data_IF_399003034482
#
_entry.id   IF_399003034482
#
_cell.length_a   1.000
_cell.length_b   1.000
_cell.length_c   1.000
_cell.angle_alpha   90.00
_cell.angle_beta   90.00
_cell.angle_gamma   90.00
#
_symmetry.space_group_name_H-M   'P 1'
#
loop_
_entity.id
_entity.type
_entity.pdbx_description
1 polymer ?
#
# COMPACT_ATOMS: atom_id res chain seq x y z
N UNK A 1 11.12 -6.40 10.16
CA UNK A 1 11.24 -5.34 10.15
C UNK A 1 11.78 -5.47 12.28
N UNK A 2 11.82 -6.60 12.55
CA UNK A 2 11.93 -6.42 14.48
C UNK A 2 13.70 -6.44 14.75
N UNK A 3 14.01 -5.69 15.40
CA UNK A 3 13.38 -5.18 16.56
C UNK A 3 12.71 -4.05 16.07
N UNK A 4 13.02 -3.36 15.37
CA UNK A 4 12.31 -1.54 15.14
C UNK A 4 10.72 -1.66 15.18
N UNK A 5 10.32 -2.73 14.89
CA UNK A 5 8.47 -2.75 14.98
C UNK A 5 8.26 -3.31 16.13
N UNK A 6 8.82 -3.45 17.20
CA UNK A 6 8.67 -4.04 18.27
C UNK A 6 7.03 -3.27 19.22
N UNK A 7 7.39 -2.08 18.97
CA UNK A 7 6.38 -0.85 19.90
C UNK A 7 5.96 -0.51 18.63
N UNK A 8 6.40 -0.06 17.74
CA UNK A 8 5.79 0.80 16.77
C UNK A 8 5.11 0.05 14.97
N UNK A 9 4.07 -0.08 14.99
CA UNK A 9 3.70 -0.59 13.27
C UNK A 9 4.62 -0.01 12.55
N UNK A 10 5.21 -1.19 11.53
CA UNK A 10 5.82 -0.82 10.20
C UNK A 10 5.41 0.27 9.59
N UNK A 11 4.00 0.85 9.88
CA UNK A 11 3.03 1.86 8.68
C UNK A 11 3.83 3.05 9.30
N UNK A 12 3.88 3.28 10.67
CA UNK A 12 3.91 4.51 11.66
C UNK A 12 5.97 4.80 11.15
N UNK A 13 6.79 4.10 10.72
CA UNK A 13 8.06 4.15 10.49
C UNK A 13 8.22 5.57 9.66
N UNK A 14 9.28 6.10 9.85
CA UNK A 14 9.41 7.52 8.74
C UNK A 14 10.00 7.32 7.49
N UNK A 15 9.27 7.85 6.72
CA UNK A 15 10.19 7.85 5.33
C UNK A 15 10.15 9.21 4.74
N UNK A 16 11.43 10.22 4.79
CA UNK A 16 11.57 11.24 4.65
C UNK A 16 10.68 12.30 5.86
N UNK A 17 9.96 12.95 6.02
CA UNK A 17 9.44 13.70 7.05
C UNK A 17 8.04 12.99 7.59
N UNK A 18 7.35 12.15 7.15
CA UNK A 18 6.29 11.72 7.30
C UNK A 18 6.17 9.98 7.65
N UNK A 19 5.66 9.11 8.70
CA UNK A 19 4.95 8.38 8.44
C UNK A 19 4.62 7.04 6.83
N UNK A 20 4.94 5.98 6.87
CA UNK A 20 4.45 5.65 5.52
C UNK A 20 2.79 5.37 5.46
N UNK A 21 2.20 5.28 6.47
CA UNK A 21 1.14 5.76 6.27
C UNK A 21 0.49 6.92 5.45
N UNK A 22 1.22 7.90 6.36
CA UNK A 22 1.08 9.23 5.79
C UNK A 22 0.72 9.10 4.03
N UNK A 23 1.61 8.96 3.44
CA UNK A 23 1.63 9.06 2.50
C UNK A 23 0.85 7.92 1.37
N UNK A 24 -0.01 6.81 1.93
CA UNK A 24 -0.63 6.09 0.97
C UNK A 24 -2.19 6.91 1.45
N UNK A 25 -2.18 7.23 2.76
CA UNK A 25 -3.56 8.42 2.79
C UNK A 25 -3.38 9.61 1.72
N UNK A 26 -2.34 10.35 1.59
CA UNK A 26 -2.01 11.57 0.99
C UNK A 26 -2.17 10.98 -0.83
N UNK A 27 -1.95 9.55 -1.46
CA UNK A 27 -2.17 9.13 -2.84
C UNK A 27 -3.59 8.90 -2.73
N UNK A 28 -4.79 8.44 -1.47
CA UNK A 28 -6.16 8.37 -1.56
C UNK A 28 -6.35 10.06 -1.82
N UNK A 29 -6.43 11.01 -0.97
CA UNK A 29 -6.81 12.33 -0.84
C UNK A 29 -6.86 12.60 -2.36
N UNK A 30 -5.22 12.97 -2.86
CA UNK A 30 -5.03 13.26 -4.05
C UNK A 30 -5.93 12.92 -5.04
N UNK A 31 -6.35 11.55 -5.33
CA UNK A 31 -7.00 10.68 -6.15
C UNK A 31 -8.78 11.08 -5.77
N UNK A 32 -9.35 11.85 -5.21
CA UNK A 32 -10.25 12.31 -4.61
C UNK A 32 -11.13 11.59 -3.43
N UNK A 33 -10.19 10.50 -2.79
CA UNK A 33 -11.39 10.08 -2.05
C UNK A 33 -11.74 10.43 -0.63
N UNK A 34 -12.59 11.27 0.19
CA UNK A 34 -12.71 12.11 1.43
C UNK A 34 -13.23 10.83 3.30
N UNK A 35 -13.56 10.19 2.26
CA UNK A 35 -13.97 8.79 3.77
C UNK A 35 -13.42 7.26 3.78
N UNK A 36 -12.40 7.47 4.34
CA UNK A 36 -11.14 6.51 4.66
C UNK A 36 -11.39 5.72 5.99
N UNK A 37 -11.54 4.72 5.17
CA UNK A 37 -11.62 3.74 6.68
C UNK A 37 -10.12 2.81 6.80
N UNK A 38 -9.79 3.04 8.21
CA UNK A 38 -8.79 2.20 8.45
C UNK A 38 -9.16 1.20 9.23
N UNK A 39 -8.61 -0.43 8.60
CA UNK A 39 -8.70 -1.55 9.31
C UNK A 39 -7.50 -2.51 9.86
N UNK A 40 -7.55 -1.57 11.39
CA UNK A 40 -6.89 -2.11 11.89
C UNK A 40 -6.58 -2.99 13.20
N UNK A 41 -5.48 -3.63 14.10
CA UNK A 41 -5.68 -4.42 15.35
C UNK A 41 -5.10 -3.51 16.56
N UNK A 42 -5.37 -4.33 17.45
CA UNK A 42 -5.25 -3.59 19.06
C UNK A 42 -4.02 -3.38 19.44
N UNK A 43 -2.62 -3.42 18.64
CA UNK A 43 -1.78 -3.10 18.29
C UNK A 43 -0.99 -1.80 17.65
N UNK A 44 -2.22 -1.21 17.18
CA UNK A 44 -1.46 0.01 16.08
C UNK A 44 -1.75 1.02 16.34
N UNK A 45 -2.78 1.41 17.44
CA UNK A 45 -3.13 2.43 17.72
C UNK A 45 -2.13 4.05 17.60
N UNK A 46 -1.06 3.96 17.64
CA UNK A 46 -0.29 4.73 16.72
C UNK A 46 -0.87 5.35 15.40
N UNK A 47 -1.67 4.55 14.72
CA UNK A 47 -2.17 5.10 13.28
C UNK A 47 -3.44 5.73 13.67
N UNK A 48 -4.08 5.32 14.42
CA UNK A 48 -5.42 5.52 14.78
C UNK A 48 -4.96 7.54 15.43
N UNK A 49 -4.06 7.50 16.40
CA UNK A 49 -3.42 8.92 17.16
C UNK A 49 -2.80 9.68 15.92
N UNK A 50 -2.48 9.35 15.05
CA UNK A 50 -1.78 9.80 13.92
C UNK A 50 -2.77 10.74 13.15
N UNK A 51 -4.05 10.13 13.08
CA UNK A 51 -4.97 11.02 12.41
C UNK A 51 -6.50 11.14 13.02
N UNK A 52 -5.87 11.28 14.95
CA UNK A 52 -6.55 11.93 15.12
C UNK A 52 -6.89 13.54 15.11
N UNK A 53 -7.91 13.99 15.21
CA UNK A 53 -8.04 15.64 15.91
C UNK A 53 -7.08 16.13 16.91
N UNK A 54 -5.71 16.56 17.03
CA UNK A 54 -4.75 16.77 18.02
C UNK A 54 -5.28 18.19 18.25
N UNK A 55 -6.65 18.99 18.46
CA UNK A 55 -6.95 20.47 18.79
C UNK A 55 -5.96 20.85 19.63
N UNK A 56 -5.32 20.26 20.61
CA UNK A 56 -4.31 20.89 21.73
C UNK A 56 -2.83 21.13 20.91
N UNK A 57 -2.73 20.22 20.24
CA UNK A 57 -1.48 20.07 19.62
C UNK A 57 -1.60 21.32 18.61
N UNK A 58 -2.56 21.58 17.79
CA UNK A 58 -2.77 22.92 17.09
C UNK A 58 -2.59 23.96 17.54
N UNK A 59 -3.44 23.88 18.81
CA UNK A 59 -3.57 25.40 19.60
C UNK A 59 -1.93 25.84 20.08
N UNK A 60 -1.14 24.76 20.53
CA UNK A 60 0.30 25.15 21.15
C UNK A 60 1.20 25.89 19.70
N UNK A 61 1.17 25.15 18.63
CA UNK A 61 1.68 25.54 17.63
C UNK A 61 1.34 26.89 16.60
N UNK A 62 0.10 27.30 17.07
CA UNK A 62 -0.75 28.29 16.58
C UNK A 62 0.21 29.56 17.69
N UNK A 63 -0.12 29.15 18.26
CA UNK A 63 0.67 30.11 19.89
C UNK A 63 1.69 30.58 19.30
N UNK A 64 2.63 29.34 19.29
CA UNK A 64 4.17 29.63 18.89
C UNK A 64 4.80 30.09 17.90
N UNK A 65 3.83 30.49 17.21
CA UNK A 65 4.24 30.69 15.71
C UNK A 65 4.61 30.19 14.67
N UNK A 66 4.74 28.74 15.22
CA UNK A 66 5.54 28.15 14.00
C UNK A 66 4.77 27.83 12.60
N UNK A 67 5.07 27.21 11.47
CA UNK A 67 5.04 27.87 10.45
C UNK A 67 3.70 27.44 10.37
N UNK A 68 2.59 28.03 10.07
CA UNK A 68 0.90 27.27 9.82
C UNK A 68 0.88 26.29 8.77
N UNK A 69 1.71 27.25 7.42
CA UNK A 69 1.78 25.58 6.33
C UNK A 69 1.85 24.48 6.75
N UNK A 70 2.86 23.85 7.33
CA UNK A 70 3.15 22.55 7.81
C UNK A 70 1.79 22.12 8.56
N UNK A 71 1.67 22.49 9.60
CA UNK A 71 0.25 22.64 10.85
C UNK A 71 -0.94 21.92 10.04
N UNK A 72 -1.35 23.27 8.91
CA UNK A 72 -2.39 22.83 8.15
C UNK A 72 -2.69 22.03 7.36
N UNK A 73 -1.39 20.78 6.84
CA UNK A 73 -1.66 20.01 6.32
C UNK A 73 -2.30 18.70 6.76
N UNK A 74 -2.23 18.86 8.19
CA UNK A 74 -2.86 18.03 9.20
C UNK A 74 -3.86 17.92 9.62
N UNK A 75 -5.22 19.35 9.10
CA UNK A 75 -6.18 19.47 9.44
C UNK A 75 -7.26 18.95 8.09
N UNK A 76 -7.12 17.89 8.21
CA UNK A 76 -7.61 17.13 7.76
C UNK A 76 -9.13 17.10 7.57
N UNK A 77 -9.98 17.96 8.23
CA UNK A 77 -11.27 18.34 8.54
C UNK A 77 -11.59 19.37 7.53
N UNK A 78 -10.82 20.08 7.38
CA UNK A 78 -10.54 21.96 6.51
C UNK A 78 -10.36 20.87 4.99
N UNK A 79 -9.77 19.78 4.88
CA UNK A 79 -9.58 19.13 3.56
C UNK A 79 -10.78 18.09 3.23
N UNK A 80 -11.90 18.55 4.12
CA UNK A 80 -13.21 17.62 3.65
C UNK A 80 -12.67 15.81 3.76
N UNK A 81 -12.05 15.93 4.62
CA UNK A 81 -11.46 14.06 5.26
C UNK A 81 -11.87 13.57 6.25
N UNK A 82 -13.10 12.85 6.05
CA UNK A 82 -13.50 11.92 7.41
C UNK A 82 -12.18 10.50 7.35
N UNK A 83 -11.94 10.04 8.83
CA UNK A 83 -11.40 9.18 8.84
C UNK A 83 -12.36 8.22 9.57
N UNK A 84 -12.47 7.09 9.52
CA UNK A 84 -13.33 5.75 10.37
C UNK A 84 -12.40 4.86 10.52
N UNK A 85 -11.80 4.10 11.85
CA UNK A 85 -11.62 3.18 12.29
C UNK A 85 -12.45 1.77 12.88
N UNK A 86 -12.08 0.78 12.19
CA UNK A 86 -12.54 -0.34 12.72
C UNK A 86 -11.12 -1.57 12.96
N UNK A 87 -11.42 -2.74 14.13
CA UNK A 87 -10.74 -3.19 13.86
C UNK A 87 -10.90 -4.68 13.58
N UNK A 88 -10.02 -5.26 12.75
CA UNK A 88 -9.96 -6.76 12.56
C UNK A 88 -10.28 -7.95 14.19
N UNK A 89 -10.68 -8.39 13.76
CA UNK A 89 -11.01 -9.39 15.20
C UNK A 89 -9.87 -10.67 15.08
N UNK A 90 -9.29 -10.88 16.12
CA UNK A 90 -8.78 -12.02 16.55
C UNK A 90 -9.89 -13.28 16.60
N UNK A 91 -9.72 -14.44 15.92
CA UNK A 91 -10.16 -15.84 16.46
C UNK A 91 -9.99 -16.18 18.19
N UNK A 92 -11.12 -16.59 18.61
CA UNK A 92 -10.76 -17.15 19.71
C UNK A 92 -9.51 -17.94 20.25
N UNK A 93 -8.66 -18.87 20.29
CA UNK A 93 -7.63 -19.68 20.05
C UNK A 93 -6.46 -19.44 19.41
N UNK A 94 -6.63 -18.42 18.20
CA UNK A 94 -6.11 -17.88 17.54
C UNK A 94 -4.87 -17.03 17.97
N UNK A 95 -3.52 -16.50 17.36
CA UNK A 95 -3.06 -15.76 17.62
C UNK A 95 -3.00 -14.41 16.93
N UNK A 96 -3.44 -14.85 15.88
CA UNK A 96 -2.98 -13.53 14.47
C UNK A 96 -4.74 -13.56 13.90
N UNK A 97 -5.10 -12.39 12.98
CA UNK A 97 -6.09 -12.44 12.07
C UNK A 97 -6.17 -13.04 11.15
N UNK A 98 -7.21 -13.20 10.84
CA UNK A 98 -7.79 -14.49 9.44
C UNK A 98 -7.00 -14.17 7.89
N UNK A 99 -6.02 -12.99 8.01
CA UNK A 99 -6.02 -12.23 6.50
C UNK A 99 -6.55 -11.31 5.90
N UNK A 100 -5.50 -10.90 5.05
CA UNK A 100 -5.96 -10.12 3.90
C UNK A 100 -7.37 -9.87 3.59
N UNK A 101 -8.12 -11.23 3.37
CA UNK A 101 -9.67 -11.19 2.68
C UNK A 101 -10.49 -10.59 3.70
N UNK A 102 -10.13 -11.29 5.33
CA UNK A 102 -11.16 -10.98 6.92
C UNK A 102 -10.77 -9.13 6.95
N UNK A 103 -9.77 -8.95 6.51
CA UNK A 103 -9.35 -7.09 6.84
C UNK A 103 -10.21 -6.86 6.03
N UNK A 104 -10.54 -7.12 4.36
CA UNK A 104 -11.48 -6.08 3.56
C UNK A 104 -12.69 -7.10 3.84
N UNK A 105 -13.25 -7.58 4.38
CA UNK A 105 -14.45 -7.65 4.72
C UNK A 105 -15.27 -7.36 6.45
N UNK A 106 -14.16 -6.58 6.99
CA UNK A 106 -14.58 -5.92 7.77
C UNK A 106 -15.20 -4.39 7.56
N UNK A 107 -14.72 -4.46 6.00
CA UNK A 107 -15.45 -2.96 5.64
C UNK A 107 -16.71 -3.22 4.87
N UNK A 108 -17.50 -3.71 4.60
CA UNK A 108 -18.62 -4.24 3.98
C UNK A 108 -19.97 -3.08 4.48
N UNK A 109 -19.79 -2.99 5.70
CA UNK A 109 -20.79 -2.00 6.21
C UNK A 109 -20.87 -0.35 6.09
N UNK A 110 -19.25 -0.35 5.78
CA UNK A 110 -18.80 0.84 5.57
C UNK A 110 -18.93 1.37 4.09
N UNK A 111 -18.76 0.13 3.22
CA UNK A 111 -18.99 0.59 1.70
C UNK A 111 -20.23 1.16 1.42
N UNK A 112 -21.64 0.29 1.86
CA UNK A 112 -22.74 0.73 1.90
C UNK A 112 -23.17 0.31 0.07
N UNK A 113 -22.63 -1.12 -0.20
CA UNK A 113 -22.94 -1.10 -1.21
C UNK A 113 -21.80 -0.62 -3.06
N UNK A 114 -21.23 0.66 -2.06
CA UNK A 114 -20.73 1.40 -3.67
C UNK A 114 -18.99 0.63 -3.43
N UNK A 115 -18.65 0.94 -5.17
CA UNK A 115 -17.70 0.46 -4.91
C UNK A 115 -16.37 1.14 -4.60
N UNK A 116 -15.53 0.54 -3.44
CA UNK A 116 -14.35 0.85 -3.35
C UNK A 116 -12.90 1.06 -3.13
N UNK A 117 -11.75 0.96 -2.59
CA UNK A 117 -10.59 1.62 -2.92
C UNK A 117 -9.66 0.47 -1.55
N UNK A 118 -8.91 -0.34 -1.81
CA UNK A 118 -8.29 -1.17 -1.06
C UNK A 118 -6.92 -0.58 -1.07
N UNK A 119 -6.06 0.27 0.36
CA UNK A 119 -4.65 0.38 0.32
C UNK A 119 -3.54 -0.29 0.93
N UNK A 120 -2.81 -1.23 0.64
CA UNK A 120 -2.46 -1.74 2.22
C UNK A 120 -1.44 -0.61 2.56
N UNK A 121 -1.29 -0.56 3.94
CA UNK A 121 -0.82 0.42 4.34
C UNK A 121 0.81 0.81 4.51
N UNK A 122 1.70 0.01 4.07
CA UNK A 122 2.72 -0.21 4.40
C UNK A 122 3.37 -0.69 2.90
N UNK A 123 3.15 0.27 1.90
CA UNK A 123 3.27 0.05 0.49
C UNK A 123 2.80 1.33 -0.06
N UNK A 124 4.05 1.80 -0.20
CA UNK A 124 3.87 3.22 -0.98
C UNK A 124 4.18 2.90 -2.18
N UNK A 125 3.38 3.90 -3.23
CA UNK A 125 3.23 4.06 -4.75
C UNK A 125 3.76 5.53 -4.86
N UNK A 126 5.16 5.59 -5.40
CA UNK A 126 5.66 7.23 -5.88
C UNK A 126 5.38 7.11 -7.54
N UNK A 127 4.83 8.23 -7.15
CA UNK A 127 4.52 8.70 -8.97
C UNK A 127 4.95 10.09 -9.11
N UNK A 128 5.37 10.19 -10.44
CA UNK A 128 5.66 11.48 -11.44
C UNK A 128 5.11 11.01 -12.76
N UNK A 129 3.57 10.67 -12.42
CA UNK A 129 2.81 10.88 -13.89
C UNK A 129 1.97 11.72 -13.47
N UNK A 130 1.63 12.12 -14.84
CA UNK A 130 0.61 13.40 -14.61
C UNK A 130 -0.98 13.14 -14.25
N UNK A 131 -0.77 11.65 -14.60
CA UNK A 131 -2.19 11.21 -14.14
C UNK A 131 -1.82 9.76 -13.10
N UNK A 132 -1.91 10.38 -11.72
CA UNK A 132 -1.50 8.75 -11.22
C UNK A 132 -2.29 7.73 -11.24
N UNK A 133 -1.73 6.64 -11.08
CA UNK A 133 -1.68 4.87 -11.06
C UNK A 133 -3.29 5.00 -10.47
N UNK A 134 -3.65 5.46 -9.22
CA UNK A 134 -5.39 5.29 -8.64
C UNK A 134 -6.30 5.67 -9.19
N UNK A 135 -5.71 6.75 -9.58
CA UNK A 135 -6.71 7.78 -10.91
C UNK A 135 -7.40 6.37 -12.02
N UNK A 136 -6.25 6.48 -12.86
CA UNK A 136 -5.99 5.30 -14.05
C UNK A 136 -7.14 4.03 -13.38
N UNK A 137 -6.52 3.66 -11.94
CA UNK A 137 -7.33 2.35 -11.92
C UNK A 137 -8.90 2.33 -11.60
N UNK A 138 -9.13 4.19 -11.48
CA UNK A 138 -10.81 4.32 -10.91
C UNK A 138 -11.19 4.04 -12.27
N UNK A 139 -10.77 5.04 -13.58
CA UNK A 139 -11.37 5.14 -14.70
C UNK A 139 -11.64 3.94 -15.34
N UNK A 140 -10.46 3.00 -15.07
CA UNK A 140 -11.17 1.63 -15.87
C UNK A 140 -11.63 0.86 -15.26
N UNK A 141 -12.31 1.04 -13.90
CA UNK A 141 -12.97 0.25 -13.07
C UNK A 141 -14.13 0.36 -13.52
N UNK A 142 -14.53 1.81 -13.24
CA UNK A 142 -15.62 2.65 -14.04
C UNK A 142 -16.03 2.41 -15.28
N UNK A 143 -14.94 2.51 -16.39
CA UNK A 143 -15.18 2.12 -18.01
C UNK A 143 -15.40 0.68 -18.26
N UNK A 144 -15.23 -0.37 -17.78
CA UNK A 144 -15.29 -1.51 -17.56
C UNK A 144 -16.52 -2.65 -16.92
N UNK A 145 -17.04 -1.70 -15.74
CA UNK A 145 -17.77 -1.94 -14.71
C UNK A 145 -17.55 -2.99 -14.48
N UNK A 146 -16.23 -3.43 -13.63
CA UNK A 146 -15.46 -4.43 -13.45
C UNK A 146 -15.60 -4.64 -11.88
N UNK A 147 -15.66 -5.80 -10.92
CA UNK A 147 -15.75 -6.19 -10.42
C UNK A 147 -14.38 -6.18 -8.97
N UNK A 148 -13.14 -6.06 -10.38
CA UNK A 148 -12.03 -5.76 -9.10
C UNK A 148 -11.44 -5.49 -10.13
N UNK A 149 -10.38 -4.26 -9.64
CA UNK A 149 -9.33 -3.75 -10.54
C UNK A 149 -8.75 -3.44 -9.80
N UNK A 150 -6.76 -4.22 -10.35
CA UNK A 150 -5.35 -4.49 -9.18
C UNK A 150 -4.73 -3.92 -10.06
N UNK A 151 -4.16 -3.08 -9.08
CA UNK A 151 -2.46 -2.43 -9.37
C UNK A 151 -1.33 -3.71 -9.35
N UNK A 152 -0.90 -3.45 -10.41
CA UNK A 152 0.55 -4.41 -10.73
C UNK A 152 1.46 -4.07 -11.79
N UNK A 153 2.64 -4.64 -10.86
CA UNK A 153 4.03 -4.17 -11.64
C UNK A 153 4.90 -5.85 -12.02
N UNK A 154 5.77 -5.31 -12.87
CA UNK A 154 7.00 -6.32 -12.81
C UNK A 154 7.83 -6.70 -12.45
N UNK A 155 8.03 -7.81 -11.68
CA UNK A 155 8.92 -8.93 -10.73
C UNK A 155 9.96 -9.44 -11.70
N UNK A 156 11.32 -9.69 -10.96
CA UNK A 156 12.20 -11.08 -11.59
C UNK A 156 11.45 -12.18 -11.33
N UNK A 157 11.55 -13.20 -11.84
CA UNK A 157 10.94 -14.35 -11.77
C UNK A 157 11.43 -14.57 -10.52
N UNK A 158 12.36 -14.72 -9.81
CA UNK A 158 13.05 -15.19 -8.41
C UNK A 158 11.90 -14.88 -7.25
N UNK A 159 11.18 -13.29 -7.53
CA UNK A 159 10.76 -13.12 -6.32
C UNK A 159 9.20 -13.67 -6.66
N UNK A 160 8.84 -13.86 -7.42
CA UNK A 160 7.00 -14.44 -7.92
C UNK A 160 6.87 -15.01 -6.36
N UNK A 161 7.87 -16.08 -5.66
CA UNK A 161 6.93 -16.65 -4.44
C UNK A 161 6.83 -15.87 -3.26
N UNK A 162 6.92 -14.27 -3.70
CA UNK A 162 6.49 -13.31 -2.58
C UNK A 162 5.22 -12.87 -2.41
N UNK A 163 4.56 -13.17 -4.13
CA UNK A 163 3.22 -12.16 -4.32
C UNK A 163 2.08 -12.54 -4.79
N UNK A 164 0.97 -12.29 -4.80
CA UNK A 164 0.34 -12.49 -5.76
C UNK A 164 0.69 -12.02 -7.33
N UNK A 165 0.49 -13.23 -8.06
CA UNK A 165 0.88 -13.37 -9.26
C UNK A 165 -0.35 -13.26 -10.43
N UNK A 166 -0.64 -12.15 -11.44
CA UNK A 166 -1.74 -12.30 -12.03
C UNK A 166 -1.46 -12.62 -13.33
N UNK A 167 -2.49 -13.33 -14.28
CA UNK A 167 -2.67 -13.75 -15.30
C UNK A 167 -3.14 -13.22 -16.46
N UNK A 168 -3.42 -11.96 -17.12
CA UNK A 168 -3.58 -11.37 -18.46
C UNK A 168 -4.12 -11.94 -18.88
N UNK A 169 -5.40 -11.89 -19.68
CA UNK A 169 -5.99 -12.56 -21.17
C UNK A 169 -4.74 -12.81 -22.00
N UNK A 170 -4.81 -13.62 -22.89
CA UNK A 170 -3.49 -13.96 -23.95
C UNK A 170 -3.27 -13.01 -24.63
N UNK A 171 -4.37 -12.31 -24.68
CA UNK A 171 -4.59 -10.80 -26.32
C UNK A 171 -3.40 -9.73 -25.51
N UNK A 172 -3.67 -9.76 -24.30
CA UNK A 172 -3.51 -8.81 -23.77
C UNK A 172 -2.43 -8.33 -22.48
N UNK A 173 -1.40 -9.80 -22.64
CA UNK A 173 -0.19 -9.49 -22.02
C UNK A 173 0.20 -8.30 -21.61
N UNK A 174 0.69 -7.41 -22.72
CA UNK A 174 1.81 -6.74 -22.96
C UNK A 174 1.20 -4.98 -22.87
N UNK A 175 -0.43 -4.90 -22.73
CA UNK A 175 -1.44 -3.96 -22.30
C UNK A 175 -1.05 -3.05 -20.99
N UNK A 176 -1.00 -1.96 -20.72
CA UNK A 176 -0.99 -1.07 -19.24
C UNK A 176 -2.44 -1.37 -18.58
N UNK A 177 -3.23 -1.71 -19.45
CA UNK A 177 -4.46 -1.95 -18.98
C UNK A 177 -4.92 -3.41 -19.39
N UNK A 178 -5.23 -4.13 -18.82
CA UNK A 178 -5.59 -5.82 -19.38
C UNK A 178 -6.67 -6.64 -18.33
N UNK A 179 -7.55 -7.33 -18.92
CA UNK A 179 -8.41 -8.66 -18.91
C UNK A 179 -7.36 -9.70 -17.80
N UNK A 180 -8.06 -10.07 -16.68
CA UNK A 180 -7.21 -10.73 -16.27
C UNK A 180 -7.94 -12.45 -16.40
N UNK A 181 -7.56 -13.65 -16.58
CA UNK A 181 -8.03 -14.60 -16.50
C UNK A 181 -7.47 -15.79 -15.69
N UNK A 182 -6.61 -15.05 -14.50
CA UNK A 182 -6.58 -15.83 -13.18
C UNK A 182 -5.58 -14.77 -12.48
N UNK A 183 -5.59 -15.43 -10.85
CA UNK A 183 -4.06 -15.05 -9.95
C UNK A 183 -4.13 -15.88 -9.41
N UNK A 184 -2.60 -16.08 -8.90
CA UNK A 184 -1.83 -17.63 -8.21
C UNK A 184 -1.88 -16.34 -6.95
N UNK A 185 -1.80 -16.64 -5.43
CA UNK A 185 -0.89 -16.52 -4.20
C UNK A 185 0.27 -17.00 -4.47
N UNK A 186 1.58 -16.55 -4.04
CA UNK A 186 3.04 -16.94 -4.30
C UNK A 186 3.10 -18.05 -4.97
N UNK A 187 3.36 -18.24 -5.68
CA UNK A 187 3.27 -19.65 -6.87
C UNK A 187 5.10 -19.84 -7.34
N UNK A 188 5.69 -20.76 -6.91
CA UNK A 188 7.49 -20.87 -7.43
C UNK A 188 7.21 -20.68 -8.71
N UNK A 189 8.67 -20.38 -8.33
CA UNK A 189 8.97 -19.02 -9.76
C UNK A 189 8.87 -20.41 -11.16
N UNK A 190 9.06 -21.45 -10.85
CA UNK A 190 8.58 -22.47 -12.19
C UNK A 190 7.46 -22.67 -12.34
N UNK A 191 6.61 -22.10 -11.35
CA UNK A 191 5.01 -21.88 -12.08
C UNK A 191 4.09 -20.72 -12.03
N UNK A 192 5.00 -19.73 -11.78
CA UNK A 192 4.90 -18.51 -12.00
C UNK A 192 4.02 -18.51 -13.56
N UNK A 193 2.88 -18.02 -14.18
CA UNK A 193 2.24 -17.59 -14.88
C UNK A 193 2.61 -16.71 -15.66
N UNK A 194 3.12 -15.40 -15.09
CA UNK A 194 3.47 -14.26 -15.50
C UNK A 194 4.57 -13.77 -14.53
N UNK A 195 5.23 -12.60 -14.77
CA UNK A 195 5.90 -11.42 -13.63
C UNK A 195 5.04 -10.70 -13.28
N UNK A 196 3.78 -10.32 -13.65
CA UNK A 196 2.87 -9.36 -12.94
C UNK A 196 2.65 -10.06 -11.65
N UNK A 197 3.50 -9.08 -10.74
CA UNK A 197 2.87 -8.51 -8.90
C UNK A 197 2.26 -8.08 -8.65
N UNK A 198 1.12 -8.46 -7.74
CA UNK A 198 0.02 -7.28 -7.46
C UNK A 198 1.05 -6.20 -6.63
N UNK A 199 0.74 -4.76 -6.49
CA UNK A 199 1.05 -4.06 -6.42
C UNK A 199 0.12 -3.38 -4.78
N UNK A 200 -0.54 -4.10 -4.07
CA UNK A 200 -1.22 -3.49 -2.78
C UNK A 200 -2.19 -2.20 -2.83
N UNK A 201 -2.34 -2.71 -4.24
CA UNK A 201 -3.85 -1.72 -4.53
C UNK A 201 -5.04 -2.08 -5.38
N UNK A 202 -6.42 -2.27 -4.76
CA UNK A 202 -7.50 -2.60 -5.44
C UNK A 202 -8.29 -2.02 -5.37
N UNK A 203 -9.24 -2.00 -6.77
CA UNK A 203 -10.83 -1.10 -6.75
C UNK A 203 -11.99 -2.88 -6.84
N UNK A 204 -12.54 -2.49 -5.71
CA UNK A 204 -13.41 -3.33 -5.81
C UNK A 204 -14.98 -3.06 -5.69
N UNK A 205 -15.48 -3.59 -6.48
CA UNK A 205 -17.18 -3.83 -6.70
C UNK A 205 -17.43 -4.78 -4.84
N UNK A 206 -19.18 -4.89 -4.47
CA UNK A 206 -19.34 -4.57 -3.46
C UNK A 206 -19.57 -6.28 -4.07
N UNK A 207 -19.11 -7.22 -4.96
CA UNK A 207 -19.34 -8.93 -5.39
C UNK A 207 -18.14 -9.46 -4.32
N UNK A 208 -17.14 -8.38 -3.82
CA UNK A 208 -16.00 -9.01 -3.48
C UNK A 208 -16.63 -9.70 -2.05
N UNK A 209 -17.02 -9.51 -0.98
CA UNK A 209 -17.92 -9.71 0.51
C UNK A 209 -18.74 -11.10 0.22
N UNK A 210 -19.47 -11.25 -0.91
CA UNK A 210 -19.80 -12.70 -0.96
C UNK A 210 -18.81 -13.55 -1.53
N UNK A 211 -17.84 -13.33 -2.58
CA UNK A 211 -16.19 -13.99 -3.16
C UNK A 211 -15.35 -14.49 -2.11
N UNK A 212 -15.39 -13.41 -0.79
CA UNK A 212 -14.61 -13.66 0.40
C UNK A 212 -15.19 -15.03 1.23
N UNK A 213 -16.75 -14.74 1.56
CA UNK A 213 -17.05 -15.81 1.92
C UNK A 213 -17.50 -16.98 1.27
N UNK A 214 -17.20 -17.41 0.20
CA UNK A 214 -17.64 -18.31 -0.53
C UNK A 214 -15.86 -19.47 -0.40
N UNK A 215 -14.72 -18.67 -0.60
CA UNK A 215 -13.81 -18.98 -0.03
C UNK A 215 -13.14 -19.85 1.51
N UNK A 216 -12.84 -21.07 1.55
CA UNK A 216 -12.15 -21.81 2.38
C UNK A 216 -10.91 -20.79 2.61
N UNK A 217 -10.65 -20.64 4.34
CA UNK A 217 -9.20 -20.71 5.05
C UNK A 217 -8.25 -21.35 4.36
N UNK A 218 -6.94 -20.99 3.89
CA UNK A 218 -5.75 -21.45 3.43
C UNK A 218 -5.37 -22.66 4.45
N UNK A 219 -4.31 -23.73 4.12
CA UNK A 219 -3.46 -24.44 5.36
C UNK A 219 -2.90 -23.82 5.93
N UNK A 220 -3.04 -22.54 6.19
CA UNK A 220 -2.40 -21.53 7.08
C UNK A 220 -3.62 -21.07 8.14
N UNK A 221 -4.74 -21.03 7.90
CA UNK A 221 -5.72 -20.83 8.19
C UNK A 221 -6.40 -19.08 7.89
N UNK A 222 -5.10 -18.55 7.31
CA UNK A 222 -5.91 -17.20 6.50
C UNK A 222 -6.39 -17.29 5.30
N UNK A 223 -7.71 -16.19 5.45
CA UNK A 223 -8.36 -15.86 3.90
C UNK A 223 -7.57 -14.93 3.07
N UNK A 224 -6.82 -15.12 1.56
CA UNK A 224 -6.14 -14.60 1.03
C UNK A 224 -7.21 -13.82 0.11
N UNK A 225 -6.84 -12.52 0.12
CA UNK A 225 -7.41 -11.63 -0.79
C UNK A 225 -7.56 -12.02 -2.36
N UNK A 226 -6.64 -12.87 -3.06
CA UNK A 226 -5.86 -13.27 -3.82
C UNK A 226 -7.08 -14.67 -4.59
N UNK A 227 -7.49 -15.35 -3.59
CA UNK A 227 -8.40 -16.49 -3.66
C UNK A 227 -10.12 -15.66 -3.61
N UNK A 228 -10.43 -14.88 -3.25
CA UNK A 228 -11.79 -14.13 -3.56
C UNK A 228 -11.47 -13.58 -4.81
N UNK A 229 -10.31 -13.21 -5.45
CA UNK A 229 -10.32 -12.45 -6.49
C UNK A 229 -10.30 -13.43 -7.51
N UNK A 230 -9.59 -14.51 -7.83
CA UNK A 230 -9.85 -16.12 -8.35
C UNK A 230 -11.13 -16.22 -8.34
N UNK A 231 -12.02 -16.62 -7.19
CA UNK A 231 -13.28 -16.85 -7.06
C UNK A 231 -14.19 -15.86 -8.24
N UNK A 232 -14.08 -14.54 -8.07
CA UNK A 232 -14.30 -13.41 -8.80
C UNK A 232 -14.54 -13.66 -10.56
N UNK A 233 -13.04 -14.39 -10.61
CA UNK A 233 -12.93 -14.40 -11.66
C UNK A 233 -14.06 -15.61 -12.59
N UNK A 234 -13.54 -16.91 -11.40
CA UNK A 234 -13.89 -17.96 -12.13
C UNK A 234 -16.20 -17.70 -11.79
N UNK A 235 -16.57 -17.31 -11.32
CA UNK A 235 -18.15 -16.91 -11.50
C UNK A 235 -18.17 -16.38 -12.52
N UNK A 236 -16.97 -15.54 -13.41
CA UNK A 236 -17.08 -15.00 -14.87
C UNK A 236 -17.38 -13.09 -14.68
N UNK A 237 -17.29 -13.10 -13.20
CA UNK A 237 -17.27 -11.32 -12.83
C UNK A 237 -15.67 -10.52 -13.80
N UNK A 238 -15.52 -9.58 -14.55
CA UNK A 238 -14.69 -8.74 -15.24
C UNK A 238 -13.71 -8.31 -13.89
N UNK A 239 -12.29 -8.85 -14.20
CA UNK A 239 -11.08 -8.58 -12.75
C UNK A 239 -10.51 -7.76 -14.18
N UNK A 240 -9.22 -6.50 -14.02
CA UNK A 240 -8.86 -5.88 -14.65
C UNK A 240 -7.54 -5.41 -14.12
N UNK A 241 -6.23 -5.63 -14.37
CA UNK A 241 -5.28 -5.10 -14.11
C UNK A 241 -4.71 -3.45 -14.59
N UNK A 242 -4.18 -2.57 -13.99
CA UNK A 242 -3.64 -1.50 -14.35
C UNK A 242 -2.21 -1.65 -13.81
N UNK A 243 -1.35 -1.69 -15.24
CA UNK A 243 0.10 -1.62 -14.36
C UNK A 243 0.98 -0.56 -14.44
N UNK A 244 2.02 -0.32 -13.59
CA UNK A 244 2.68 0.71 -12.79
C UNK A 244 3.38 1.17 -13.99
N UNK A 245 3.30 2.46 -14.11
CA UNK A 245 4.53 3.12 -15.93
C UNK A 245 5.66 2.79 -14.90
N UNK A 246 6.32 2.98 -16.33
CA UNK A 246 8.22 3.14 -15.90
C UNK A 246 8.13 4.35 -15.14
N UNK A 247 7.49 5.77 -14.90
CA UNK A 247 7.55 6.74 -14.03
C UNK A 247 7.07 6.83 -12.55
N UNK A 248 6.62 5.19 -12.06
CA UNK A 248 6.02 4.82 -11.15
C UNK A 248 6.66 3.74 -10.48
N UNK A 249 6.94 4.21 -9.50
CA UNK A 249 7.59 2.97 -8.24
C UNK A 249 6.97 2.67 -7.14
N UNK A 250 6.66 0.74 -6.94
CA UNK A 250 6.27 0.66 -5.22
C UNK A 250 7.34 0.74 -4.66
N UNK A 251 7.34 0.94 -3.63
CA UNK A 251 8.79 1.46 -2.33
C UNK A 251 7.83 0.01 -0.99
N UNK A 252 8.03 -1.00 -0.95
CA UNK A 252 8.09 -1.78 -0.44
C UNK A 252 8.64 -2.23 0.89
N UNK A 253 8.34 -1.75 2.10
CA UNK A 253 8.79 -1.55 3.23
C UNK A 253 8.60 -2.82 4.50
N UNK A 254 8.98 -4.00 3.46
CA UNK A 254 8.83 -5.48 4.17
C UNK A 254 9.88 -6.01 4.83
N UNK A 255 11.23 -5.37 4.26
CA UNK A 255 12.62 -5.48 4.93
C UNK A 255 13.07 -4.10 5.26
N UNK A 256 13.82 -4.21 5.92
CA UNK A 256 15.10 -3.49 6.40
C UNK A 256 15.96 -3.11 5.20
N UNK A 257 16.64 -3.91 4.04
CA UNK A 257 17.07 -3.44 3.24
C UNK A 257 15.90 -2.24 2.08
N UNK A 258 15.05 -2.58 2.01
CA UNK A 258 13.84 -2.17 0.95
C UNK A 258 13.35 -0.77 1.74
N UNK A 259 13.21 -0.90 2.92
CA UNK A 259 13.15 0.39 4.00
C UNK A 259 14.19 1.27 3.99
N UNK A 260 15.47 0.99 3.91
CA UNK A 260 16.32 1.90 3.93
C UNK A 260 16.75 2.52 2.41
N UNK A 261 16.35 1.89 1.53
CA UNK A 261 16.92 2.12 0.03
C UNK A 261 15.66 3.64 -0.22
N UNK A 262 13.93 3.44 0.52
CA UNK A 262 13.05 3.78 0.33
C UNK A 262 13.64 5.46 0.98
N UNK A 263 13.99 4.73 2.50
CA UNK A 263 14.33 6.75 3.35
C UNK A 263 15.35 7.39 2.93
N UNK A 264 16.34 6.45 2.19
CA UNK A 264 17.28 7.39 0.85
C UNK A 264 16.73 8.10 -0.08
N UNK A 265 15.66 7.18 -0.86
CA UNK A 265 15.21 7.60 -2.05
C UNK A 265 14.45 9.14 -1.32
N UNK A 266 13.78 8.93 -0.36
CA UNK A 266 12.52 10.24 0.01
C UNK A 266 13.38 11.49 0.71
N UNK A 267 14.52 10.80 1.31
CA UNK A 267 15.87 12.03 1.91
C UNK A 267 16.08 12.94 0.53
N UNK A 268 16.84 12.08 -0.12
CA UNK A 268 17.26 12.61 -1.35
C UNK A 268 16.33 13.55 -2.65
N UNK A 269 14.87 13.19 -2.49
CA UNK A 269 14.29 14.04 -3.53
C UNK A 269 13.27 14.85 -2.11
N UNK A 270 13.86 15.16 -0.76
CA UNK A 270 13.12 16.46 -0.08
C UNK A 270 13.65 17.77 -0.81
N UNK A 271 12.66 18.46 -0.94
CA UNK A 271 13.18 20.20 -1.84
C UNK A 271 14.09 20.63 -1.09
N UNK A 272 14.21 20.63 0.12
CA UNK A 272 15.25 22.04 0.89
C UNK A 272 16.55 21.07 1.40
N UNK A 273 16.18 19.65 1.76
CA UNK A 273 17.60 18.72 2.33
C UNK A 273 18.43 18.31 1.66
N UNK A 274 17.34 17.59 0.50
CA UNK A 274 17.88 16.91 -0.40
C UNK A 274 19.34 17.23 -1.37
N UNK A 275 19.97 18.07 -1.65
CA UNK A 275 20.73 18.77 -2.25
C UNK A 275 21.64 18.47 -1.12
N UNK A 276 21.52 18.60 -0.06
CA UNK A 276 22.45 18.55 0.85
C UNK A 276 22.61 17.40 1.50
N UNK A 277 21.98 16.48 1.73
CA UNK A 277 21.57 14.73 1.87
C UNK A 277 22.77 14.45 0.63
N UNK A 278 22.28 14.70 -0.47
CA UNK A 278 23.07 14.19 -1.88
C UNK A 278 24.71 14.67 -1.46
N UNK A 279 25.45 15.31 -0.82
CA UNK A 279 26.82 16.41 -0.90
C UNK A 279 27.31 15.00 0.37
N UNK A 280 26.39 14.98 1.87
CA UNK A 280 27.04 14.38 2.19
C UNK A 280 27.26 13.04 2.39
N UNK A 281 26.39 12.12 1.55
CA UNK A 281 26.24 11.20 1.01
C UNK A 281 27.66 10.59 0.06
N UNK A 282 28.15 12.08 -0.65
CA UNK A 282 29.28 11.63 -1.46
C UNK A 282 30.37 11.97 -1.03
N UNK A 283 30.27 12.28 0.55
CA UNK A 283 31.71 12.69 1.57
C UNK A 283 31.73 11.38 1.95
N UNK A 284 30.49 10.95 2.50
CA UNK A 284 30.72 9.53 3.08
C UNK A 284 30.87 8.42 2.18
N UNK A 285 31.01 8.36 0.96
CA UNK A 285 31.37 7.18 -0.05
C UNK A 285 32.47 7.32 -0.58
N UNK A 286 33.33 8.79 -0.51
CA UNK A 286 34.64 9.41 -0.62
C UNK A 286 35.49 8.76 0.18
N UNK A 287 34.85 8.87 1.70
CA UNK A 287 36.12 8.42 2.84
C UNK A 287 35.55 6.88 2.86
N UNK A 288 34.81 5.82 2.75
CA UNK A 288 34.51 4.19 2.29
C UNK A 288 35.52 4.16 1.28
N UNK A 289 35.76 4.46 0.40
CA UNK A 289 36.32 3.90 -0.39
C UNK A 289 37.89 4.36 -0.54
N UNK A 290 38.05 5.68 0.75
CA UNK A 290 40.05 5.34 1.21
C UNK A 290 40.22 4.52 1.97
N UNK A 291 39.23 3.82 2.77
CA UNK A 291 39.40 3.05 3.84
C UNK A 291 39.41 1.26 2.85
N UNK A 292 39.14 0.85 2.13
CA UNK A 292 38.97 -0.47 1.89
C UNK A 292 40.52 -1.70 2.18
N UNK A 293 41.25 -0.53 2.83
CA UNK A 293 42.66 -1.44 2.96
C UNK A 293 42.58 -1.99 4.53
N UNK A 294 41.71 -1.57 5.37
CA UNK A 294 41.88 -1.90 6.55
C UNK A 294 40.51 -2.66 7.20
N UNK A 295 40.72 -3.63 7.25
CA UNK A 295 39.96 -4.98 8.20
C UNK A 295 39.15 -3.99 9.50
N UNK A 296 37.69 -4.92 9.52
CA UNK A 296 36.98 -3.82 10.30
C UNK A 296 37.62 -4.51 11.92
N UNK A 297 37.12 -3.91 13.08
CA UNK A 297 37.62 -4.21 14.15
C UNK A 297 36.43 -5.09 15.05
#
# INVERSE_FOLDING_TARGET
>A
MLPTTKAIPKEMLPVGRYPIIHHVVEELIASSLSRLLFVTNRTKLAIENHFDDYSELMMHLELDGSEMTEVSRFDYRKRGVEFFFTRQQVPLGQTKPLGTGDAVAAAESFTDGAPFVVAFGDSIIRSAEPVPLLRRMIDSHLAHASACTIAVYEVPPELTHHYGIVVPVAAQTEAADCQLAGILEKPAPDRAPSRLAVSARYIFGPQIFPAIRAIPPSSSGEIYLTDAILHLIQQGHMVRAVRLSPREQRCDIGNHRAYFQTFIDYALADPQLGPQILDYLRQVLAHHSGNEGQPAP
#
